data_IF_000575149073
#
_entry.id   IF_000575149073
#
_cell.length_a   1.000
_cell.length_b   1.000
_cell.length_c   1.000
_cell.angle_alpha   90.00
_cell.angle_beta   90.00
_cell.angle_gamma   90.00
#
_symmetry.space_group_name_H-M   'P 1'
#
loop_
_entity.id
_entity.type
_entity.pdbx_description
1 polymer ?
#
# COMPACT_ATOMS: atom_id res chain seq x y z
N UNK A 1 33.83 11.27 10.65
CA UNK A 1 34.02 10.94 10.23
C UNK A 1 33.03 10.65 10.07
N UNK A 2 32.77 10.56 10.18
CA UNK A 2 32.46 10.18 9.61
C UNK A 2 31.61 10.26 9.78
N UNK A 3 31.75 9.48 9.75
CA UNK A 3 30.65 9.18 9.12
C UNK A 3 29.82 8.73 9.27
N UNK A 4 30.03 8.77 9.67
CA UNK A 4 29.66 7.52 9.03
C UNK A 4 28.15 6.97 9.01
N UNK A 5 28.03 7.31 8.56
CA UNK A 5 27.15 7.27 8.50
C UNK A 5 26.67 6.28 8.38
N UNK A 6 26.43 6.58 8.01
CA UNK A 6 25.95 6.21 7.68
C UNK A 6 25.15 5.26 7.43
N UNK A 7 25.52 5.05 7.40
CA UNK A 7 24.98 4.53 7.37
C UNK A 7 23.36 4.03 6.94
N UNK A 8 23.69 4.66 6.21
CA UNK A 8 22.54 4.52 5.81
C UNK A 8 22.87 3.46 4.98
N UNK A 9 23.52 3.03 4.98
CA UNK A 9 23.84 1.67 4.46
C UNK A 9 23.20 1.24 4.42
N UNK A 10 22.79 1.04 4.07
CA UNK A 10 21.11 1.10 4.54
C UNK A 10 21.15 0.37 3.33
N UNK A 11 21.17 0.14 2.95
CA UNK A 11 21.49 -0.60 1.13
C UNK A 11 20.92 -1.94 1.76
N UNK A 12 20.87 -2.53 2.98
CA UNK A 12 20.94 -3.55 3.37
C UNK A 12 19.30 -4.40 2.90
N UNK A 13 18.51 -2.92 3.21
CA UNK A 13 17.43 -3.66 3.28
C UNK A 13 16.38 -3.03 1.52
N UNK A 14 16.60 -3.81 0.12
CA UNK A 14 16.08 -3.03 -0.52
C UNK A 14 14.42 -2.56 -0.61
N UNK A 15 13.76 -2.79 0.67
CA UNK A 15 12.35 -2.92 0.74
C UNK A 15 12.48 -1.93 2.01
N UNK A 16 13.01 -1.18 1.95
CA UNK A 16 12.70 0.07 3.54
C UNK A 16 11.87 1.08 2.79
N UNK A 17 12.24 1.65 1.79
CA UNK A 17 11.24 2.40 1.12
C UNK A 17 9.83 1.87 0.93
N UNK A 18 9.84 1.09 0.51
CA UNK A 18 8.43 0.79 0.25
C UNK A 18 8.21 -0.05 1.48
N UNK A 19 8.37 -0.02 2.64
CA UNK A 19 7.83 -0.17 3.91
C UNK A 19 7.28 0.80 4.19
N UNK A 20 8.22 1.65 4.26
CA UNK A 20 7.92 3.32 4.82
C UNK A 20 6.64 3.84 4.09
N UNK A 21 6.19 3.12 2.98
CA UNK A 21 5.22 4.27 2.23
C UNK A 21 4.12 2.88 2.49
N UNK A 22 4.19 1.63 2.70
CA UNK A 22 2.65 1.05 3.17
C UNK A 22 2.35 1.69 4.56
N UNK A 23 3.60 2.50 5.28
CA UNK A 23 3.30 3.14 7.14
C UNK A 23 2.46 4.26 6.77
N UNK A 24 2.76 4.96 5.80
CA UNK A 24 2.60 6.33 5.26
C UNK A 24 0.94 6.16 4.95
N UNK A 25 1.01 5.20 3.93
CA UNK A 25 -0.41 4.74 3.47
C UNK A 25 -1.64 4.54 4.45
N UNK A 26 -1.14 3.63 5.40
CA UNK A 26 -2.06 3.22 5.96
C UNK A 26 -2.37 4.42 7.22
N UNK A 27 -1.42 5.52 7.41
CA UNK A 27 -1.75 6.56 8.12
C UNK A 27 -3.08 7.25 7.71
N UNK A 28 -2.19 7.80 6.63
CA UNK A 28 -3.09 8.34 5.35
C UNK A 28 -4.46 8.32 5.59
N UNK A 29 -4.66 6.56 5.34
CA UNK A 29 -6.07 6.17 5.11
C UNK A 29 -6.86 5.79 6.13
N UNK A 30 -6.25 5.92 7.28
CA UNK A 30 -6.95 5.78 8.66
C UNK A 30 -7.57 7.09 9.08
N UNK A 31 -7.29 8.27 8.25
CA UNK A 31 -7.63 9.32 8.55
C UNK A 31 -8.58 9.89 7.67
N UNK A 32 -8.92 8.81 6.60
CA UNK A 32 -9.75 9.74 5.34
C UNK A 32 -11.01 8.81 5.92
N UNK A 33 -11.57 7.68 6.19
CA UNK A 33 -12.39 6.72 6.19
C UNK A 33 -12.96 6.49 7.69
N UNK A 34 -14.21 5.94 7.90
CA UNK A 34 -15.18 5.76 8.85
C UNK A 34 -14.64 4.88 9.94
N UNK A 35 -13.71 3.54 8.92
CA UNK A 35 -13.84 2.53 10.20
C UNK A 35 -12.36 2.03 10.26
N UNK A 36 -11.30 2.96 10.90
CA UNK A 36 -9.86 3.01 10.44
C UNK A 36 -9.85 1.64 10.94
N UNK A 37 -9.90 0.58 11.94
CA UNK A 37 -9.91 -0.16 12.20
C UNK A 37 -10.24 -1.07 10.99
N UNK A 38 -10.44 -1.18 10.08
CA UNK A 38 -10.40 -1.93 8.45
C UNK A 38 -9.65 -1.88 7.96
N UNK A 39 -8.66 -0.73 8.41
CA UNK A 39 -7.49 -0.49 7.15
C UNK A 39 -6.36 -1.79 7.20
N UNK A 40 -6.29 -1.79 6.38
CA UNK A 40 -4.76 -2.78 5.86
C UNK A 40 -4.60 -2.40 5.06
N UNK A 41 -2.34 -2.32 4.99
CA UNK A 41 -1.41 -2.35 3.70
C UNK A 41 -0.86 -3.40 3.80
N UNK A 42 -0.65 -3.99 2.60
CA UNK A 42 0.32 -5.36 2.26
C UNK A 42 0.64 -4.35 0.96
N UNK A 43 2.40 -5.32 1.65
CA UNK A 43 3.34 -5.35 0.30
C UNK A 43 3.65 -6.70 -0.11
N UNK A 44 3.86 -6.69 -1.21
CA UNK A 44 3.98 -7.95 -1.63
C UNK A 44 4.38 -8.04 -3.42
N UNK A 45 4.92 -9.32 -4.10
CA UNK A 45 5.64 -8.69 -5.29
C UNK A 45 4.49 -10.12 -6.33
N UNK A 46 4.58 -9.38 -7.38
CA UNK A 46 3.51 -10.05 -8.25
C UNK A 46 4.15 -11.14 -9.00
N UNK A 47 3.41 -11.99 -10.02
CA UNK A 47 4.22 -12.60 -11.08
C UNK A 47 5.32 -12.38 -11.81
N UNK A 48 5.28 -10.83 -11.89
CA UNK A 48 6.03 -10.00 -12.82
C UNK A 48 7.54 -9.57 -12.13
N UNK A 49 7.75 -10.19 -10.40
CA UNK A 49 8.32 -9.05 -9.14
C UNK A 49 8.31 -7.93 -9.47
N UNK A 50 6.86 -7.59 -9.83
CA UNK A 50 6.64 -5.97 -9.63
C UNK A 50 6.02 -5.61 -8.42
N UNK A 51 6.88 -5.14 -7.38
CA UNK A 51 6.34 -5.01 -6.02
C UNK A 51 5.10 -4.10 -6.06
N UNK A 52 4.03 -4.52 -5.23
CA UNK A 52 2.79 -3.98 -4.92
C UNK A 52 2.39 -3.62 -3.85
N UNK A 53 1.76 -2.57 -3.73
CA UNK A 53 1.26 -2.18 -2.10
C UNK A 53 -0.09 -2.23 -2.56
N UNK A 54 -0.94 -2.64 -1.69
CA UNK A 54 -2.75 -3.06 -1.26
C UNK A 54 -3.32 -2.55 -0.42
N UNK A 55 -4.11 -1.81 -0.14
CA UNK A 55 -4.78 -0.60 0.37
C UNK A 55 -6.11 -1.46 0.43
N UNK A 56 -6.56 -1.94 1.29
CA UNK A 56 -7.70 -2.76 1.85
C UNK A 56 -8.22 -1.85 3.13
N UNK A 57 -9.76 -1.62 2.58
CA UNK A 57 -10.42 -0.52 3.49
C UNK A 57 -12.06 -1.56 3.66
N UNK A 58 -12.68 -0.71 4.84
CA UNK A 58 -14.31 -0.82 4.60
C UNK A 58 -15.28 -0.99 3.70
N UNK A 59 -15.90 -1.98 3.02
CA UNK A 59 -16.83 -1.49 1.71
C UNK A 59 -17.13 0.09 1.75
N UNK A 60 -17.91 0.13 2.68
CA UNK A 60 -18.49 1.38 2.87
C UNK A 60 -17.83 2.69 3.13
N UNK A 61 -16.02 2.15 2.78
CA UNK A 61 -15.39 3.59 3.28
C UNK A 61 -14.19 3.41 1.65
N UNK A 62 -14.61 2.42 0.74
CA UNK A 62 -14.14 2.48 -0.63
C UNK A 62 -14.23 4.17 -1.43
N UNK A 63 -15.58 4.81 -1.50
CA UNK A 63 -15.66 5.89 -2.12
C UNK A 63 -14.37 7.00 -1.58
N UNK A 64 -14.59 6.88 -0.38
CA UNK A 64 -13.60 7.90 0.57
C UNK A 64 -12.21 7.78 0.43
N UNK A 65 -11.80 6.26 -0.08
CA UNK A 65 -10.02 6.39 -0.71
C UNK A 65 -9.70 6.95 -2.23
N UNK A 66 -10.98 6.37 -3.07
CA UNK A 66 -11.06 6.57 -4.68
C UNK A 66 -11.24 8.24 -4.77
N UNK A 67 -12.15 8.65 -4.08
CA UNK A 67 -12.62 10.36 -4.05
C UNK A 67 -12.78 10.55 -5.40
N UNK A 68 -13.41 11.85 -5.52
CA UNK A 68 -14.58 12.00 -7.21
C UNK A 68 -13.59 11.97 -8.14
N UNK A 69 -13.88 11.30 -9.10
CA UNK A 69 -12.88 11.02 -10.48
C UNK A 69 -11.79 10.39 -9.92
N UNK A 70 -11.99 9.99 -8.68
CA UNK A 70 -10.39 9.08 -8.68
C UNK A 70 -9.35 9.83 -8.35
N UNK A 71 -9.34 11.40 -7.72
CA UNK A 71 -8.44 12.22 -7.18
C UNK A 71 -7.69 11.95 -5.95
N UNK A 72 -8.35 10.98 -5.15
CA UNK A 72 -7.94 10.85 -3.58
C UNK A 72 -6.55 9.76 -3.99
N UNK A 73 -7.73 8.50 -4.58
CA UNK A 73 -6.57 7.42 -5.12
C UNK A 73 -5.41 8.00 -5.81
N UNK A 74 -5.75 8.89 -6.92
CA UNK A 74 -4.17 9.30 -7.67
C UNK A 74 -3.38 9.85 -6.71
N UNK A 75 -3.87 10.51 -5.84
CA UNK A 75 -3.10 11.68 -4.93
C UNK A 75 -2.36 10.34 -4.17
N UNK A 76 -3.21 9.56 -3.10
CA UNK A 76 -2.22 8.80 -2.61
C UNK A 76 -1.16 7.90 -3.18
N UNK A 77 -1.78 7.33 -4.47
CA UNK A 77 -0.58 6.71 -5.53
C UNK A 77 0.67 7.62 -5.28
N UNK A 78 0.32 8.78 -6.12
CA UNK A 78 1.61 9.35 -6.12
C UNK A 78 2.68 9.70 -4.96
N UNK A 79 1.48 9.91 -3.46
CA UNK A 79 2.65 9.78 -2.50
C UNK A 79 3.43 8.73 -2.21
N UNK A 80 2.61 7.44 -2.66
CA UNK A 80 3.07 6.14 -2.13
C UNK A 80 4.81 5.90 -3.51
N UNK A 81 4.46 6.49 -3.94
CA UNK A 81 5.37 6.31 -5.47
C UNK A 81 6.75 7.39 -4.86
N UNK A 82 6.39 7.96 -4.56
CA UNK A 82 7.46 9.13 -3.87
C UNK A 82 7.94 8.98 -2.95
N UNK A 83 7.34 8.46 -1.83
CA UNK A 83 7.71 7.35 -0.51
C UNK A 83 8.67 6.16 -0.88
N UNK A 84 8.54 5.49 -1.82
CA UNK A 84 8.82 4.35 -2.09
C UNK A 84 10.39 4.11 -2.64
N UNK A 85 10.48 5.10 -3.58
CA UNK A 85 11.43 5.81 -3.86
C UNK A 85 11.82 4.48 -5.21
N UNK A 86 10.69 4.22 -5.81
CA UNK A 86 10.53 3.03 -6.42
C UNK A 86 9.81 2.62 -7.44
N UNK A 87 9.64 1.54 -8.11
CA UNK A 87 8.39 1.04 -9.05
C UNK A 87 7.72 0.06 -7.95
N UNK A 88 6.62 1.24 -8.21
CA UNK A 88 5.54 -0.06 -7.05
C UNK A 88 3.83 0.40 -7.60
N UNK A 89 3.02 -0.83 -7.51
CA UNK A 89 1.90 -0.79 -8.01
C UNK A 89 1.28 -0.50 -7.40
N UNK A 90 -0.28 0.32 -7.00
CA UNK A 90 -0.85 0.49 -5.68
C UNK A 90 -2.23 -0.33 -6.06
N UNK A 91 -2.26 -0.71 -5.58
CA UNK A 91 -4.26 -1.25 -5.78
C UNK A 91 -4.99 -1.00 -4.52
N UNK A 92 -6.12 -0.89 -4.27
CA UNK A 92 -7.56 -0.14 -3.39
C UNK A 92 -8.50 -0.93 -3.52
N UNK A 93 -8.61 -1.70 -2.77
CA UNK A 93 -9.84 -2.87 -2.31
C UNK A 93 -10.29 -2.62 -1.43
N UNK A 94 -11.54 -3.22 -1.47
CA UNK A 94 -12.32 -3.22 -0.15
C UNK A 94 -11.99 -4.33 0.60
N UNK A 95 -12.29 -4.51 1.79
CA UNK A 95 -12.14 -5.98 2.69
C UNK A 95 -13.12 -7.13 1.56
N UNK A 96 -14.03 -7.07 1.48
CA UNK A 96 -14.64 -8.54 0.44
C UNK A 96 -14.40 -8.76 -0.47
N UNK A 97 -13.84 -7.54 -1.24
CA UNK A 97 -13.23 -7.82 -2.56
C UNK A 97 -11.72 -9.10 -2.35
N UNK A 98 -10.85 -8.39 -1.26
CA UNK A 98 -9.89 -9.14 -0.57
C UNK A 98 -9.98 -10.50 -0.21
N UNK A 99 -11.31 -10.32 0.49
CA UNK A 99 -11.25 -11.99 0.87
C UNK A 99 -11.96 -12.82 -0.38
N UNK A 100 -12.24 -12.43 -1.23
CA UNK A 100 -12.83 -13.28 -2.54
C UNK A 100 -11.56 -13.64 -3.45
N UNK A 101 -10.67 -12.64 -3.28
CA UNK A 101 -9.64 -13.45 -4.04
C UNK A 101 -8.62 -14.45 -3.29
N UNK A 102 -9.08 -13.84 -1.77
CA UNK A 102 -8.09 -14.63 -1.18
C UNK A 102 -8.47 -16.11 -1.07
N UNK A 103 -9.96 -16.37 -1.35
CA UNK A 103 -10.38 -17.52 -1.11
C UNK A 103 -10.26 -18.34 -2.49
N UNK A 104 -9.99 -17.69 -3.81
CA UNK A 104 -9.82 -18.21 -5.27
C UNK A 104 -8.82 -19.40 -5.18
N UNK A 105 -7.91 -18.64 -4.21
CA UNK A 105 -6.37 -19.20 -4.77
C UNK A 105 -6.55 -20.79 -4.40
N UNK A 106 -6.68 -20.60 -3.00
CA UNK A 106 -7.16 -21.87 -2.67
C UNK A 106 -7.84 -22.99 -2.92
N UNK A 107 -8.96 -22.60 -4.17
CA UNK A 107 -10.31 -23.44 -4.25
C UNK A 107 -9.68 -24.12 -5.45
N UNK A 108 -8.55 -23.67 -6.31
CA UNK A 108 -8.61 -23.83 -7.45
C UNK A 108 -7.90 -25.15 -7.59
N UNK A 109 -7.95 -26.16 -6.38
CA UNK A 109 -7.40 -27.15 -6.30
C UNK A 109 -8.96 -28.11 -6.49
#
# INVERSE_FOLDING_TARGET
MRRERRPNTPSSDPWAGHRRATELLSFLARKLVANPDTVAVELFVDESAQPVIELIVHPDDLGKVIGRSGRVAHALRTIVRATAEGRVAVDILDSEEAAEGSEDAPTSG
#
